data_IF_440180459783
#
_entry.id   IF_440180459783
#
_cell.length_a   1.000
_cell.length_b   1.000
_cell.length_c   1.000
_cell.angle_alpha   90.00
_cell.angle_beta   90.00
_cell.angle_gamma   90.00
#
_symmetry.space_group_name_H-M   'P 1'
#
loop_
_entity.id
_entity.type
_entity.pdbx_description
1 polymer ?
#
# COMPACT_ATOMS: atom_id res chain seq x y z
N UNK A 1 -21.65 1.55 -3.70
CA UNK A 1 -22.47 3.30 -4.20
C UNK A 1 -21.06 3.99 -3.72
N UNK A 2 -20.30 3.96 -2.72
CA UNK A 2 -19.65 4.80 -2.53
C UNK A 2 -18.55 4.93 -3.32
N UNK A 3 -17.69 4.06 -4.10
CA UNK A 3 -16.90 4.24 -4.70
C UNK A 3 -17.36 4.93 -6.43
N UNK A 4 -18.45 4.78 -6.93
CA UNK A 4 -18.56 5.27 -7.95
C UNK A 4 -18.81 6.79 -7.57
N UNK A 5 -19.11 7.40 -6.54
CA UNK A 5 -19.37 8.87 -5.88
C UNK A 5 -17.60 9.68 -6.04
N UNK A 6 -16.92 8.15 -5.47
CA UNK A 6 -15.41 8.96 -5.52
C UNK A 6 -14.93 8.70 -6.90
N UNK A 7 -15.32 8.31 -7.62
CA UNK A 7 -14.75 8.41 -9.12
C UNK A 7 -14.64 9.65 -9.95
N UNK A 8 -15.73 10.38 -9.66
CA UNK A 8 -15.89 11.92 -10.22
C UNK A 8 -15.42 12.73 -10.01
N UNK A 9 -13.86 12.47 -8.21
CA UNK A 9 -13.07 13.19 -8.27
C UNK A 9 -11.97 12.73 -8.94
N UNK A 10 -11.27 14.15 -9.33
CA UNK A 10 -9.68 13.49 -9.69
C UNK A 10 -8.61 13.35 -8.36
N UNK A 11 -8.35 12.08 -9.10
CA UNK A 11 -7.26 11.22 -8.04
C UNK A 11 -5.51 11.80 -8.08
N UNK A 12 -5.06 12.10 -6.49
CA UNK A 12 -3.81 11.43 -6.38
C UNK A 12 -3.42 10.43 -5.66
N UNK A 13 -2.54 9.91 -6.25
CA UNK A 13 -1.81 8.38 -5.50
C UNK A 13 -0.72 8.76 -4.26
N UNK A 14 -1.00 7.99 -3.34
CA UNK A 14 0.15 8.12 -1.99
C UNK A 14 0.54 6.75 -1.48
N UNK A 15 1.57 6.72 -1.93
CA UNK A 15 2.30 5.30 -2.19
C UNK A 15 3.12 4.84 -0.72
N UNK A 16 2.76 4.10 -0.20
CA UNK A 16 3.57 3.59 1.33
C UNK A 16 3.94 2.50 0.93
N UNK A 17 5.51 2.96 0.91
CA UNK A 17 6.46 1.76 1.00
C UNK A 17 7.07 1.54 2.18
N UNK A 18 7.91 0.23 1.97
CA UNK A 18 9.13 0.31 3.44
C UNK A 18 9.96 0.74 3.20
N UNK A 19 10.24 1.44 5.31
CA UNK A 19 11.57 2.28 4.94
C UNK A 19 13.29 1.51 4.26
N UNK A 20 12.93 0.21 4.65
CA UNK A 20 14.36 -0.58 4.56
C UNK A 20 13.64 -1.99 3.87
N UNK A 21 14.24 -1.89 2.69
CA UNK A 21 14.10 -3.54 2.18
C UNK A 21 14.36 -4.50 2.59
N UNK A 22 14.35 -4.96 3.96
CA UNK A 22 15.08 -5.87 4.71
C UNK A 22 14.05 -6.63 5.60
N UNK A 23 14.14 -8.02 4.96
CA UNK A 23 13.48 -8.95 5.55
C UNK A 23 13.36 -9.39 7.13
N UNK A 24 12.49 -8.86 7.90
CA UNK A 24 12.55 -9.14 9.23
C UNK A 24 13.03 -9.74 10.16
N UNK A 25 12.70 -11.25 9.11
CA UNK A 25 12.76 -12.93 9.73
C UNK A 25 14.45 -13.16 9.57
N UNK A 26 15.11 -12.75 8.41
CA UNK A 26 16.68 -13.09 7.72
C UNK A 26 17.13 -12.11 7.56
N UNK A 27 16.91 -11.15 7.47
CA UNK A 27 17.74 -9.91 6.85
C UNK A 27 18.20 -9.60 5.78
N UNK A 28 17.87 -10.82 5.01
CA UNK A 28 18.11 -10.53 3.47
C UNK A 28 17.27 -9.71 2.93
N UNK A 29 17.19 -9.50 1.21
CA UNK A 29 16.77 -8.73 0.50
C UNK A 29 15.17 -8.87 0.09
N UNK A 30 14.30 -7.73 0.61
CA UNK A 30 13.04 -7.92 0.06
C UNK A 30 12.59 -7.00 -1.63
N UNK A 31 11.77 -7.95 -2.29
CA UNK A 31 11.96 -8.01 -3.78
C UNK A 31 10.27 -7.24 -3.77
N UNK A 32 9.80 -6.39 -4.15
CA UNK A 32 8.80 -5.68 -4.53
C UNK A 32 7.67 -6.32 -5.08
N UNK A 33 6.64 -6.83 -5.55
CA UNK A 33 5.85 -7.50 -5.48
C UNK A 33 4.67 -7.09 -7.11
N UNK A 34 4.74 -5.52 -6.06
CA UNK A 34 3.52 -4.46 -6.06
C UNK A 34 2.36 -3.36 -5.44
N UNK A 35 1.46 -3.02 -5.83
CA UNK A 35 0.95 -2.05 -5.27
C UNK A 35 -0.37 -2.39 -4.88
N UNK A 36 -1.19 -2.31 -3.96
CA UNK A 36 -2.98 -2.61 -3.58
C UNK A 36 -3.08 -1.45 -3.88
N UNK A 37 -4.60 -0.97 -3.72
CA UNK A 37 -5.26 0.30 -3.62
C UNK A 37 -5.57 -0.34 -1.93
N UNK A 38 -5.36 0.11 -0.71
CA UNK A 38 -6.08 -0.02 0.52
C UNK A 38 -7.05 1.46 0.87
N UNK A 39 -7.15 2.31 0.50
CA UNK A 39 -8.08 3.26 1.13
C UNK A 39 -8.40 4.11 0.21
N UNK A 40 -9.60 5.15 -0.17
CA UNK A 40 -9.66 6.10 -1.00
C UNK A 40 -10.24 7.48 0.03
N UNK A 41 -9.73 8.21 0.41
CA UNK A 41 -9.92 9.79 1.22
C UNK A 41 -10.40 11.07 0.09
N UNK A 42 -11.97 11.96 0.50
CA UNK A 42 -11.85 12.52 0.33
C UNK A 42 -11.28 13.98 0.73
N UNK A 43 -10.33 14.69 0.16
CA UNK A 43 -9.88 16.40 0.63
C UNK A 43 -10.50 16.90 -0.03
N UNK A 44 -10.86 18.14 1.20
CA UNK A 44 -11.50 19.49 0.28
C UNK A 44 -10.10 20.33 0.43
N UNK A 45 -10.22 20.90 -0.53
CA UNK A 45 -8.98 22.13 -1.00
C UNK A 45 -10.13 23.02 -1.35
N UNK A 46 -10.04 24.26 -0.65
CA UNK A 46 -10.75 25.64 -1.28
C UNK A 46 -11.25 25.43 -2.64
N UNK A 47 -12.19 25.61 -3.29
CA UNK A 47 -13.16 25.46 -4.24
C UNK A 47 -12.59 23.88 -4.69
N UNK A 48 -11.92 23.03 -4.50
CA UNK A 48 -12.52 21.72 -5.35
C UNK A 48 -12.28 20.10 -4.12
N UNK A 49 -12.97 19.49 -4.44
CA UNK A 49 -12.32 18.16 -3.78
C UNK A 49 -11.58 17.29 -4.58
N UNK A 50 -11.24 16.59 -4.23
CA UNK A 50 -10.09 15.71 -4.39
C UNK A 50 -9.87 14.35 -3.97
N UNK A 51 -9.55 13.26 -4.47
CA UNK A 51 -9.82 11.79 -3.92
C UNK A 51 -8.15 11.67 -4.05
N UNK A 52 -7.75 11.16 -2.32
CA UNK A 52 -6.55 10.50 -2.72
C UNK A 52 -6.61 8.98 -2.50
N UNK A 53 -6.15 7.98 -3.27
CA UNK A 53 -5.73 6.73 -3.40
C UNK A 53 -4.12 6.29 -2.63
N UNK A 54 -4.78 5.64 -1.71
CA UNK A 54 -3.79 4.84 -0.78
C UNK A 54 -3.11 3.58 -1.26
N UNK A 55 -1.83 3.56 -1.39
CA UNK A 55 -1.57 2.24 -2.74
C UNK A 55 -0.37 1.91 -1.45
N UNK A 56 -0.80 0.64 -0.75
CA UNK A 56 0.68 -0.24 -0.30
C UNK A 56 1.21 -1.01 -1.18
N UNK A 57 2.20 -0.25 -1.18
CA UNK A 57 3.18 -1.53 -1.34
C UNK A 57 3.74 -2.86 -1.01
N UNK A 58 3.62 -4.20 -1.12
CA UNK A 58 4.03 -5.09 -0.64
C UNK A 58 5.38 -6.00 -1.41
N UNK A 59 5.82 -6.84 -0.69
CA UNK A 59 6.90 -7.22 -1.14
C UNK A 59 7.36 -8.60 -0.66
N UNK A 60 8.15 -9.30 -1.35
CA UNK A 60 8.11 -10.88 -0.83
C UNK A 60 10.05 -10.87 -0.77
N UNK A 61 9.94 -11.78 0.41
CA UNK A 61 11.43 -12.49 0.60
C UNK A 61 11.45 -13.78 -0.14
N UNK A 62 12.78 -13.92 -0.88
CA UNK A 62 12.88 -14.90 -1.81
C UNK A 62 13.58 -15.76 -1.03
N UNK A 63 14.30 -15.76 -0.11
CA UNK A 63 15.22 -16.12 0.79
C UNK A 63 14.27 -17.44 1.55
N UNK A 64 13.02 -16.68 2.65
CA UNK A 64 12.20 -17.00 3.44
C UNK A 64 10.96 -18.11 2.76
N UNK A 65 10.96 -17.41 1.29
CA UNK A 65 9.41 -18.66 0.82
C UNK A 65 10.23 -19.69 0.03
N UNK A 66 11.31 -19.75 -0.57
CA UNK A 66 11.90 -21.16 -0.98
C UNK A 66 11.72 -21.78 0.20
N UNK A 67 12.32 -20.99 1.64
CA UNK A 67 12.74 -22.29 3.05
C UNK A 67 11.22 -22.90 3.34
N UNK A 68 9.78 -22.44 3.00
CA UNK A 68 8.28 -22.19 3.64
C UNK A 68 7.45 -22.76 2.62
N UNK A 69 6.49 -23.75 2.71
CA UNK A 69 5.48 -23.79 1.98
C UNK A 69 4.86 -22.82 1.51
N UNK A 70 4.85 -21.86 2.18
CA UNK A 70 3.63 -20.33 2.09
C UNK A 70 4.99 -19.24 1.98
N UNK A 71 4.53 -18.32 1.25
CA UNK A 71 5.12 -17.03 1.15
C UNK A 71 5.44 -16.06 2.10
N UNK A 72 6.68 -15.57 2.15
CA UNK A 72 7.14 -14.59 3.46
C UNK A 72 6.45 -13.17 2.46
N UNK A 73 5.09 -12.55 2.65
CA UNK A 73 5.27 -11.13 2.29
C UNK A 73 4.76 -10.06 3.11
N UNK A 74 6.07 -9.38 3.04
CA UNK A 74 5.97 -8.13 4.17
C UNK A 74 5.91 -6.84 3.59
N UNK A 75 4.11 -6.35 4.02
CA UNK A 75 3.44 -4.90 3.40
C UNK A 75 4.00 -3.60 4.30
N UNK A 76 4.11 -2.71 3.17
CA UNK A 76 4.37 -1.41 3.90
C UNK A 76 3.13 -0.97 4.62
N UNK A 77 3.65 -0.33 5.76
CA UNK A 77 2.24 0.22 6.96
C UNK A 77 1.68 1.26 6.01
N UNK A 78 0.22 1.10 6.60
CA UNK A 78 -0.28 2.26 6.39
C UNK A 78 -1.00 2.65 7.68
N UNK A 79 -1.44 4.15 7.65
CA UNK A 79 -1.85 4.71 8.23
C UNK A 79 -3.48 4.15 8.73
N UNK A 80 -4.03 3.73 9.77
CA UNK A 80 -5.27 2.72 9.92
C UNK A 80 -6.35 3.80 9.87
N UNK A 81 -7.17 3.52 8.41
CA UNK A 81 -8.29 4.82 8.50
C UNK A 81 -9.36 4.68 9.61
N UNK A 82 -9.44 6.25 10.41
CA UNK A 82 -10.61 6.63 11.53
C UNK A 82 -11.44 5.70 11.38
N UNK A 83 -12.18 5.01 12.52
CA UNK A 83 -13.14 4.33 12.04
C UNK A 83 -14.63 5.07 12.34
#
# INVERSE_FOLDING_TARGET
KRQALLAQFDSEEVHHQVEERICPDCQGDLKEIGGSLQGQELVFIPAQLKRIDHIQHAYKCQACSDKNPSDKIVKAPIPKAPL
#
